data_IF_258203962285
#
_entry.id   IF_258203962285
#
_cell.length_a   1.000
_cell.length_b   1.000
_cell.length_c   1.000
_cell.angle_alpha   90.00
_cell.angle_beta   90.00
_cell.angle_gamma   90.00
#
_symmetry.space_group_name_H-M   'P 1'
#
loop_
_entity.id
_entity.type
_entity.pdbx_description
1 polymer ?
#
# COMPACT_ATOMS: atom_id res chain seq x y z
N UNK A 1 -1.69 -41.35 -43.24
CA UNK A 1 -2.63 -40.44 -42.98
C UNK A 1 -3.48 -40.55 -41.92
N UNK A 2 -2.65 -39.22 -40.74
CA UNK A 2 -2.42 -38.91 -39.55
C UNK A 2 -3.52 -37.67 -39.18
N UNK A 3 -5.19 -38.14 -39.20
CA UNK A 3 -6.18 -37.31 -38.83
C UNK A 3 -5.67 -36.41 -37.03
N UNK A 4 -5.19 -35.30 -37.24
CA UNK A 4 -5.70 -34.29 -36.37
C UNK A 4 -6.87 -33.60 -35.86
N UNK A 5 -7.04 -34.64 -34.57
CA UNK A 5 -8.39 -34.16 -33.83
C UNK A 5 -8.03 -32.79 -33.39
N UNK A 6 -8.79 -31.72 -34.10
CA UNK A 6 -9.19 -30.51 -33.61
C UNK A 6 -10.16 -30.46 -32.28
N UNK A 7 -9.55 -30.29 -31.12
CA UNK A 7 -10.50 -30.02 -29.98
C UNK A 7 -10.95 -28.93 -30.07
N UNK A 8 -12.48 -28.71 -30.20
CA UNK A 8 -12.70 -27.43 -29.96
C UNK A 8 -12.63 -26.75 -28.73
N UNK A 9 -12.08 -25.87 -28.49
CA UNK A 9 -12.46 -24.81 -26.81
C UNK A 9 -13.67 -24.99 -26.83
N UNK A 10 -14.24 -25.62 -25.77
CA UNK A 10 -15.48 -25.20 -25.25
C UNK A 10 -15.86 -23.50 -24.78
N UNK A 11 -16.68 -22.85 -25.55
CA UNK A 11 -16.82 -21.82 -24.54
C UNK A 11 -17.36 -21.42 -23.15
N UNK A 12 -16.47 -20.96 -22.60
CA UNK A 12 -16.92 -20.39 -21.35
C UNK A 12 -18.31 -19.91 -21.46
N UNK A 13 -19.55 -21.05 -20.56
CA UNK A 13 -20.52 -20.67 -20.05
C UNK A 13 -20.67 -18.92 -19.79
N UNK A 14 -21.65 -18.35 -20.34
CA UNK A 14 -21.16 -16.73 -19.90
C UNK A 14 -22.36 -16.75 -18.96
N UNK A 15 -21.85 -16.44 -17.49
CA UNK A 15 -22.78 -16.36 -16.15
C UNK A 15 -23.35 -15.48 -15.72
N UNK A 16 -24.32 -15.16 -15.53
CA UNK A 16 -25.77 -13.97 -15.29
C UNK A 16 -26.48 -13.57 -13.73
N UNK A 17 -26.41 -12.68 -13.35
CA UNK A 17 -27.35 -11.92 -12.41
C UNK A 17 -26.57 -12.24 -11.21
N UNK A 18 -27.21 -13.32 -9.99
CA UNK A 18 -26.91 -13.40 -8.77
C UNK A 18 -25.71 -14.53 -8.79
N UNK A 19 -25.71 -15.62 -9.88
CA UNK A 19 -23.83 -16.57 -9.83
C UNK A 19 -23.20 -16.10 -9.81
N UNK A 20 -22.89 -14.68 -10.42
CA UNK A 20 -21.76 -13.82 -11.06
C UNK A 20 -21.26 -13.39 -9.11
N UNK A 21 -21.66 -13.31 -8.11
CA UNK A 21 -21.59 -12.60 -6.73
C UNK A 21 -21.78 -13.92 -5.78
N UNK A 22 -21.95 -15.45 -6.57
CA UNK A 22 -21.48 -16.16 -6.31
C UNK A 22 -20.56 -16.35 -4.49
N UNK A 23 -19.92 -17.00 -3.73
CA UNK A 23 -19.10 -17.11 -2.99
C UNK A 23 -18.83 -18.57 -2.56
N UNK A 24 -17.81 -18.94 -2.45
CA UNK A 24 -17.41 -20.53 -1.40
C UNK A 24 -17.14 -19.97 -0.20
N UNK A 25 -17.43 -21.22 0.24
CA UNK A 25 -17.19 -20.87 2.17
C UNK A 25 -15.92 -20.49 2.49
N UNK A 26 -15.10 -20.26 2.00
CA UNK A 26 -13.83 -18.95 2.13
C UNK A 26 -14.33 -17.77 1.78
N UNK A 27 -15.30 -17.66 1.43
CA UNK A 27 -15.82 -15.81 1.05
C UNK A 27 -15.30 -15.15 0.06
N UNK A 28 -14.36 -16.21 -0.63
CA UNK A 28 -13.87 -16.22 -2.34
C UNK A 28 -15.07 -16.28 -3.39
N UNK A 29 -14.91 -15.25 -4.44
CA UNK A 29 -15.82 -15.34 -5.67
C UNK A 29 -15.29 -16.83 -6.40
N UNK A 30 -16.77 -17.66 -6.79
CA UNK A 30 -16.15 -19.05 -7.21
C UNK A 30 -16.32 -18.45 -9.01
N UNK A 31 -15.98 -17.49 -9.29
CA UNK A 31 -16.29 -17.26 -10.89
C UNK A 31 -14.76 -16.45 -11.31
N UNK A 32 -13.90 -16.55 -10.04
CA UNK A 32 -13.21 -15.22 -9.86
C UNK A 32 -11.69 -16.18 -10.15
N UNK A 33 -10.28 -16.56 -10.75
CA UNK A 33 -9.27 -16.52 -10.57
C UNK A 33 -8.07 -15.99 -9.70
N UNK A 34 -7.89 -15.94 -8.56
CA UNK A 34 -7.39 -15.74 -7.42
C UNK A 34 -6.26 -16.23 -7.29
N UNK A 35 -4.74 -15.51 -7.46
CA UNK A 35 -3.37 -15.35 -7.40
C UNK A 35 -3.36 -15.24 -5.73
N UNK A 36 -2.49 -16.35 -5.34
CA UNK A 36 -1.93 -16.27 -4.03
C UNK A 36 -0.43 -16.28 -3.61
N UNK A 37 -0.45 -15.55 -2.60
CA UNK A 37 1.06 -15.33 -2.10
C UNK A 37 1.67 -16.63 -1.69
N UNK A 38 2.74 -17.13 -1.35
CA UNK A 38 3.32 -18.22 -0.49
C UNK A 38 2.77 -18.44 0.95
N UNK A 39 2.28 -17.60 1.60
CA UNK A 39 1.63 -17.77 2.79
C UNK A 39 0.28 -18.22 2.56
N UNK A 40 -0.34 -18.55 1.72
CA UNK A 40 -1.71 -18.65 1.26
C UNK A 40 -3.05 -17.34 1.49
N UNK A 41 -1.97 -16.23 1.14
CA UNK A 41 -2.99 -14.44 1.68
C UNK A 41 -3.44 -14.48 0.05
N UNK A 42 -4.45 -13.35 -0.25
CA UNK A 42 -4.27 -13.15 -1.44
C UNK A 42 -3.92 -12.40 -1.86
N UNK A 43 -3.24 -12.37 -3.12
CA UNK A 43 -2.48 -11.34 -3.75
C UNK A 43 -3.31 -10.30 -4.78
N UNK A 44 -3.52 -9.70 -4.03
CA UNK A 44 -4.37 -8.48 -4.32
C UNK A 44 -3.62 -7.58 -5.48
N UNK A 45 -2.16 -7.51 -5.46
CA UNK A 45 -1.21 -6.64 -6.28
C UNK A 45 -1.78 -7.10 -7.53
N UNK A 46 -1.48 -8.92 -7.97
CA UNK A 46 -1.32 -9.24 -8.71
C UNK A 46 -3.18 -9.42 -9.34
N UNK A 47 -3.87 -9.11 -8.85
CA UNK A 47 -5.46 -9.09 -9.07
C UNK A 47 -5.67 -8.53 -9.90
N UNK A 48 -4.89 -7.05 -10.00
CA UNK A 48 -4.89 -6.08 -10.92
C UNK A 48 -4.23 -6.60 -12.50
N UNK A 49 -5.61 -6.48 -13.18
CA UNK A 49 -5.10 -6.46 -14.81
C UNK A 49 -4.96 -5.32 -15.19
N UNK A 50 -3.89 -5.68 -15.78
CA UNK A 50 -3.09 -4.76 -16.78
C UNK A 50 -3.81 -3.52 -17.55
N UNK A 51 -5.40 -3.58 -17.76
CA UNK A 51 -5.63 -2.26 -18.54
C UNK A 51 -6.09 -1.40 -17.54
N UNK A 52 -5.85 -1.36 -16.20
CA UNK A 52 -6.16 -0.31 -14.87
C UNK A 52 -4.85 -0.03 -14.53
N UNK A 53 -4.02 -0.41 -15.37
CA UNK A 53 -2.68 -0.17 -14.89
C UNK A 53 -1.85 1.08 -15.92
N UNK A 54 -1.30 2.43 -15.77
CA UNK A 54 -0.61 3.23 -16.38
C UNK A 54 0.39 3.64 -15.80
N UNK A 55 1.78 3.84 -16.73
CA UNK A 55 2.62 5.28 -16.29
C UNK A 55 2.37 6.21 -15.35
N UNK A 56 3.00 6.74 -14.26
CA UNK A 56 3.10 8.14 -13.69
C UNK A 56 3.60 8.69 -14.02
N UNK A 57 3.30 9.41 -15.27
CA UNK A 57 3.50 10.10 -16.13
C UNK A 57 4.85 11.71 -15.16
N UNK A 58 4.16 12.24 -13.69
CA UNK A 58 4.66 12.76 -13.08
C UNK A 58 5.95 12.59 -11.92
N UNK A 59 5.99 10.82 -12.28
CA UNK A 59 7.11 10.31 -11.41
C UNK A 59 8.06 10.13 -12.10
N UNK A 60 7.97 9.97 -13.58
CA UNK A 60 9.08 10.40 -14.84
C UNK A 60 9.61 11.54 -14.83
N UNK A 61 9.14 12.70 -15.09
CA UNK A 61 8.98 13.67 -15.42
C UNK A 61 9.72 14.54 -14.20
N UNK A 62 9.43 14.08 -13.02
CA UNK A 62 10.41 14.67 -12.12
C UNK A 62 11.46 14.60 -11.77
N UNK A 63 12.27 13.42 -12.61
CA UNK A 63 13.04 12.72 -12.77
C UNK A 63 14.21 12.58 -14.27
N UNK A 64 13.05 13.50 -14.94
CA UNK A 64 13.81 13.44 -17.03
C UNK A 64 14.16 12.09 -17.17
N UNK A 65 13.25 11.50 -16.76
CA UNK A 65 13.14 9.94 -17.52
C UNK A 65 11.69 10.26 -18.46
N UNK A 66 12.22 9.55 -20.03
CA UNK A 66 10.98 9.17 -20.59
C UNK A 66 9.79 8.94 -20.46
N UNK A 67 8.69 8.98 -20.70
CA UNK A 67 7.17 8.48 -20.56
C UNK A 67 7.21 7.26 -20.89
N UNK A 68 7.29 5.32 -20.29
CA UNK A 68 7.07 4.42 -21.15
C UNK A 68 5.88 4.38 -21.77
N UNK A 69 5.32 3.63 -22.73
CA UNK A 69 4.01 3.44 -23.51
C UNK A 69 3.55 2.17 -22.98
N UNK A 70 3.89 1.56 -22.21
CA UNK A 70 3.32 0.43 -21.44
C UNK A 70 3.47 0.51 -19.90
N UNK A 71 2.57 -0.38 -19.26
CA UNK A 71 2.80 -0.57 -17.64
C UNK A 71 3.85 -1.83 -17.68
N UNK A 72 3.99 -2.42 -18.16
CA UNK A 72 4.70 -3.41 -18.27
C UNK A 72 6.44 -3.77 -17.75
N UNK A 73 6.43 -4.35 -16.63
CA UNK A 73 7.81 -4.34 -16.18
C UNK A 73 8.19 -3.19 -14.92
N UNK A 74 7.11 -1.99 -14.86
CA UNK A 74 7.29 -0.94 -13.89
C UNK A 74 7.42 -1.42 -12.56
N UNK A 75 7.80 -0.60 -11.94
CA UNK A 75 7.44 -0.65 -9.87
C UNK A 75 6.07 0.02 -10.02
N UNK A 76 5.45 -0.51 -8.84
CA UNK A 76 4.39 0.19 -8.27
C UNK A 76 4.55 1.82 -8.11
N UNK A 77 5.75 2.23 -7.60
CA UNK A 77 5.65 3.56 -7.27
C UNK A 77 5.88 4.79 -8.86
N UNK A 78 6.49 3.87 -9.98
CA UNK A 78 6.24 4.01 -11.37
C UNK A 78 4.35 4.21 -12.11
N UNK A 79 3.81 3.11 -11.48
CA UNK A 79 2.31 3.55 -11.57
C UNK A 79 1.15 3.73 -11.29
N UNK A 80 0.11 4.35 -12.31
CA UNK A 80 -1.13 4.67 -11.41
C UNK A 80 -1.86 3.48 -11.63
N UNK A 81 -3.26 3.32 -10.94
CA UNK A 81 -4.35 2.78 -11.10
C UNK A 81 -5.41 3.82 -11.30
N UNK A 82 -6.25 2.97 -12.37
CA UNK A 82 -7.74 3.58 -12.69
C UNK A 82 -8.60 3.41 -11.46
N UNK A 83 -9.50 4.22 -11.03
CA UNK A 83 -10.87 3.71 -10.12
C UNK A 83 -11.44 1.99 -10.76
N UNK A 84 -11.62 2.42 -12.03
CA UNK A 84 -12.12 1.22 -12.12
C UNK A 84 -11.50 -0.26 -11.97
N UNK A 85 -9.94 0.01 -11.67
CA UNK A 85 -9.25 -1.23 -10.93
C UNK A 85 -9.69 -1.94 -9.81
N UNK A 86 -9.81 -0.23 -9.03
CA UNK A 86 -9.71 -0.45 -7.94
C UNK A 86 -11.30 -0.71 -7.25
N UNK A 87 -12.29 -0.69 -7.92
CA UNK A 87 -13.59 -1.17 -7.88
C UNK A 87 -13.50 -2.53 -8.57
N UNK A 88 -13.14 -2.98 -9.06
CA UNK A 88 -12.56 -4.18 -9.39
C UNK A 88 -12.49 -5.15 -8.13
N UNK A 89 -11.15 -4.79 -7.78
CA UNK A 89 -10.15 -5.11 -6.63
C UNK A 89 -11.18 -5.32 -5.53
N UNK A 90 -12.17 -4.33 -5.08
CA UNK A 90 -13.30 -3.82 -4.31
C UNK A 90 -14.04 -5.16 -4.27
N UNK A 91 -14.67 -5.31 -5.52
CA UNK A 91 -15.78 -6.60 -5.75
C UNK A 91 -15.34 -7.95 -5.19
N UNK A 92 -13.65 -8.21 -5.79
CA UNK A 92 -13.68 -8.93 -5.59
C UNK A 92 -13.14 -9.66 -3.96
N UNK A 93 -12.80 -8.73 -3.40
CA UNK A 93 -12.63 -8.80 -2.42
C UNK A 93 -14.03 -9.04 -1.60
N UNK A 94 -15.52 -8.05 -1.67
CA UNK A 94 -16.60 -8.27 -1.61
C UNK A 94 -17.02 -7.42 -0.16
N UNK A 95 -17.99 -6.56 -0.39
CA UNK A 95 -18.45 -5.61 0.60
C UNK A 95 -19.88 -5.73 0.61
N UNK A 96 -20.51 -5.37 2.08
CA UNK A 96 -21.91 -5.22 2.05
C UNK A 96 -22.44 -3.83 1.72
N UNK A 97 -21.35 -2.69 2.03
CA UNK A 97 -22.13 -1.66 1.94
C UNK A 97 -20.70 -0.87 2.04
N UNK A 98 -20.68 0.66 1.52
CA UNK A 98 -19.82 1.84 0.98
C UNK A 98 -20.94 2.94 1.89
N UNK A 99 -20.47 3.49 2.72
CA UNK A 99 -20.89 5.00 3.24
C UNK A 99 -20.12 5.84 3.01
N UNK A 100 -20.64 7.33 2.85
CA UNK A 100 -19.67 8.54 2.82
C UNK A 100 -20.43 9.50 4.13
N UNK A 101 -19.08 10.40 4.95
CA UNK A 101 -19.75 11.26 5.38
C UNK A 101 -18.53 12.72 4.61
N UNK A 102 -19.38 13.47 4.19
CA UNK A 102 -18.82 14.91 2.83
C UNK A 102 -19.03 15.84 4.00
N UNK A 103 -17.78 16.88 4.38
CA UNK A 103 -18.06 17.76 4.88
C UNK A 103 -17.51 19.20 3.91
N UNK A 104 -18.14 20.20 3.49
CA UNK A 104 -17.57 21.49 2.83
C UNK A 104 -17.25 22.27 4.36
N UNK A 105 -15.31 21.89 4.09
CA UNK A 105 -14.81 22.78 5.00
C UNK A 105 -14.49 24.11 4.75
N UNK A 106 -14.09 24.93 3.72
CA UNK A 106 -14.47 26.12 3.35
C UNK A 106 -14.99 25.85 1.19
N UNK A 107 -14.95 27.43 1.26
CA UNK A 107 -15.51 27.43 -0.50
C UNK A 107 -14.52 27.23 -1.15
N UNK A 108 -14.94 26.06 -2.19
CA UNK A 108 -13.95 25.08 -3.05
C UNK A 108 -12.79 24.12 -2.34
N UNK A 109 -13.33 23.65 -0.79
CA UNK A 109 -12.77 22.91 -0.45
C UNK A 109 -14.05 21.84 0.87
N UNK A 110 -13.92 20.66 -0.01
CA UNK A 110 -14.36 19.02 0.19
C UNK A 110 -13.43 18.06 0.59
N UNK A 111 -14.01 17.57 1.99
CA UNK A 111 -13.53 16.66 2.41
C UNK A 111 -14.37 15.52 2.92
N UNK A 112 -14.13 14.12 2.07
CA UNK A 112 -14.92 12.87 2.29
C UNK A 112 -14.12 11.76 3.28
N UNK A 113 -15.08 11.38 4.15
CA UNK A 113 -14.83 10.25 4.53
C UNK A 113 -15.00 8.64 4.27
N UNK A 114 -14.82 7.86 3.21
CA UNK A 114 -15.44 6.83 3.24
C UNK A 114 -15.23 5.07 4.27
N UNK A 115 -16.12 5.06 4.52
CA UNK A 115 -16.39 3.64 4.88
C UNK A 115 -16.93 2.71 4.58
N UNK A 116 -16.16 1.20 4.55
CA UNK A 116 -16.70 0.41 3.76
C UNK A 116 -16.38 -0.99 4.71
N UNK A 117 -18.04 -1.57 4.87
CA UNK A 117 -17.73 -2.97 5.52
C UNK A 117 -17.97 -3.85 4.73
N UNK A 118 -16.68 -4.59 4.86
CA UNK A 118 -16.20 -5.90 4.29
C UNK A 118 -17.24 -6.93 4.33
N UNK A 119 -17.22 -8.25 3.38
CA UNK A 119 -17.74 -9.02 3.92
C UNK A 119 -16.46 -10.07 4.33
N UNK A 120 -17.38 -11.17 5.46
CA UNK A 120 -16.32 -12.34 6.21
C UNK A 120 -15.65 -12.90 4.62
N UNK A 121 -14.67 -12.99 5.08
CA UNK A 121 -13.45 -14.20 4.39
C UNK A 121 -12.60 -14.88 5.10
N UNK A 122 -11.80 -15.92 4.43
CA UNK A 122 -10.99 -16.75 4.74
C UNK A 122 -9.53 -15.64 5.88
N UNK A 123 -9.31 -14.65 5.43
CA UNK A 123 -8.59 -13.55 6.10
C UNK A 123 -9.51 -13.14 7.14
N UNK A 124 -10.30 -13.08 7.14
CA UNK A 124 -11.22 -11.92 8.08
C UNK A 124 -12.48 -12.50 8.56
N UNK A 125 -12.53 -13.43 9.14
CA UNK A 125 -13.76 -14.33 9.44
C UNK A 125 -15.04 -13.54 9.96
N UNK A 126 -15.22 -12.55 10.44
CA UNK A 126 -15.75 -11.57 11.19
C UNK A 126 -16.34 -10.96 10.26
N UNK A 127 -15.70 -10.39 9.31
CA UNK A 127 -15.45 -9.09 8.49
C UNK A 127 -15.23 -7.99 9.05
N UNK A 128 -14.75 -6.71 8.70
CA UNK A 128 -14.57 -5.85 9.05
C UNK A 128 -14.91 -4.35 8.67
N UNK A 129 -15.21 -3.39 9.07
CA UNK A 129 -15.21 -2.44 8.73
C UNK A 129 -13.90 -1.25 8.72
N UNK A 130 -13.92 -0.54 7.54
CA UNK A 130 -12.35 0.34 7.04
C UNK A 130 -12.71 1.81 7.27
N UNK A 131 -12.10 2.73 7.30
CA UNK A 131 -12.44 3.95 6.60
C UNK A 131 -10.95 4.72 6.24
N UNK A 132 -11.05 5.40 5.76
CA UNK A 132 -10.43 6.54 5.22
C UNK A 132 -11.02 8.00 4.63
N UNK A 133 -9.87 8.95 4.41
CA UNK A 133 -10.56 10.17 4.58
C UNK A 133 -9.51 10.38 2.48
N UNK A 134 -10.05 11.86 1.98
CA UNK A 134 -9.65 12.15 1.42
C UNK A 134 -10.18 13.63 1.06
N UNK A 135 -9.43 14.53 0.25
CA UNK A 135 -10.37 16.05 0.02
C UNK A 135 -10.43 16.33 -1.35
N UNK A 136 -11.29 16.89 -1.90
CA UNK A 136 -11.01 18.09 -3.15
C UNK A 136 -11.05 19.22 -3.14
N UNK A 137 -10.50 20.32 -3.96
CA UNK A 137 -10.32 21.82 -3.99
C UNK A 137 -10.34 21.86 -5.36
N UNK A 138 -10.30 23.42 -5.05
CA UNK A 138 -10.53 24.40 -7.02
C UNK A 138 -8.78 23.95 -7.19
N UNK A 139 -7.93 23.54 -6.28
CA UNK A 139 -6.63 24.26 -6.62
C UNK A 139 -5.96 22.33 -6.76
N UNK A 140 -6.87 21.44 -6.62
CA UNK A 140 -6.00 20.29 -6.86
C UNK A 140 -7.25 19.26 -7.53
N UNK A 141 -7.96 19.97 -8.51
CA UNK A 141 -8.66 18.84 -9.56
C UNK A 141 -8.36 19.96 -10.83
N UNK A 142 -8.78 19.84 -11.76
CA UNK A 142 -8.95 20.49 -12.89
C UNK A 142 -9.95 21.21 -12.72
N UNK A 143 -10.03 22.02 -14.20
CA UNK A 143 -11.04 23.05 -14.13
C UNK A 143 -12.89 22.37 -14.52
N UNK A 144 -12.84 21.07 -14.94
CA UNK A 144 -14.12 20.45 -15.60
C UNK A 144 -14.80 19.76 -13.99
N UNK A 145 -13.53 19.08 -13.40
CA UNK A 145 -14.13 18.17 -11.95
C UNK A 145 -13.76 19.34 -10.79
N UNK A 146 -13.67 20.74 -11.18
CA UNK A 146 -14.00 21.42 -9.83
C UNK A 146 -15.57 21.91 -9.68
N UNK A 147 -16.32 21.62 -10.55
CA UNK A 147 -17.88 21.77 -10.18
C UNK A 147 -18.63 20.45 -9.79
N UNK A 148 -17.92 19.42 -9.22
CA UNK A 148 -18.31 18.02 -8.60
C UNK A 148 -17.27 17.71 -7.58
N UNK A 149 -16.81 18.79 -6.77
CA UNK A 149 -15.85 18.53 -5.15
C UNK A 149 -15.94 17.46 -4.76
N UNK A 150 -17.70 17.48 -4.10
CA UNK A 150 -18.22 16.00 -3.74
C UNK A 150 -17.97 15.01 -4.01
N UNK A 151 -18.12 14.78 -5.74
CA UNK A 151 -17.43 13.32 -5.71
C UNK A 151 -16.23 13.35 -6.17
N UNK A 152 -15.60 14.08 -6.23
CA UNK A 152 -13.83 13.72 -6.70
C UNK A 152 -13.67 13.62 -5.11
N UNK A 153 -13.93 13.92 -4.14
CA UNK A 153 -13.85 13.87 -3.06
C UNK A 153 -13.99 12.56 -2.76
N UNK A 154 -15.25 12.25 -2.48
CA UNK A 154 -15.87 10.88 -2.53
C UNK A 154 -15.54 9.63 -3.25
N UNK A 155 -14.72 9.65 -4.52
CA UNK A 155 -13.49 8.60 -5.02
C UNK A 155 -12.50 8.76 -5.01
N UNK A 156 -11.92 9.85 -4.43
CA UNK A 156 -10.73 9.62 -3.63
C UNK A 156 -10.51 9.07 -2.49
N UNK A 157 -11.57 9.17 -1.79
CA UNK A 157 -11.77 8.71 -0.25
C UNK A 157 -12.01 7.06 -0.64
N UNK A 158 -12.51 6.91 -1.20
CA UNK A 158 -12.78 5.09 -1.79
C UNK A 158 -11.81 4.75 -2.15
N UNK A 159 -10.92 5.28 -3.16
CA UNK A 159 -9.69 4.31 -3.80
C UNK A 159 -8.71 4.47 -2.28
N UNK A 160 -8.52 5.22 -1.54
CA UNK A 160 -7.46 5.02 -0.39
C UNK A 160 -8.07 3.81 0.53
N UNK A 161 -9.53 4.13 0.72
CA UNK A 161 -9.87 2.90 1.51
C UNK A 161 -9.57 1.56 1.33
N UNK A 162 -10.05 0.98 -0.18
CA UNK A 162 -9.67 0.40 -0.96
C UNK A 162 -8.04 -0.30 -0.58
N UNK A 163 -7.20 0.40 -1.66
CA UNK A 163 -6.06 0.50 -1.25
C UNK A 163 -5.51 0.41 -0.42
N UNK A 164 -6.07 1.13 0.87
CA UNK A 164 -4.72 1.03 2.36
C UNK A 164 -5.57 -0.16 2.84
N UNK A 165 -6.79 -0.91 2.74
CA UNK A 165 -6.94 -2.09 3.14
C UNK A 165 -6.25 -3.40 2.57
N UNK A 166 -6.57 -3.19 1.43
CA UNK A 166 -5.76 -4.37 0.43
C UNK A 166 -4.21 -4.35 0.06
N UNK A 167 -3.33 -3.42 1.25
CA UNK A 167 -2.36 -3.13 0.95
C UNK A 167 -1.37 -2.81 -0.59
N UNK A 168 -2.46 -2.00 -1.30
CA UNK A 168 -2.20 -1.68 -2.55
C UNK A 168 -1.19 -0.32 -2.83
N UNK A 169 0.05 -0.38 -2.90
CA UNK A 169 1.14 0.18 -2.95
C UNK A 169 1.14 1.28 -4.42
N UNK A 170 0.58 1.03 -4.99
CA UNK A 170 -0.26 1.81 -6.57
C UNK A 170 -1.16 3.06 -5.96
N UNK A 171 -0.35 4.20 -6.42
CA UNK A 171 -1.58 5.64 -6.46
C UNK A 171 -2.53 5.64 -7.01
N UNK A 172 -3.65 5.59 -6.33
CA UNK A 172 -5.34 5.96 -7.40
C UNK A 172 -5.08 7.41 -8.49
N UNK A 173 -5.19 7.00 -9.53
CA UNK A 173 -5.24 8.28 -10.24
C UNK A 173 -5.95 9.31 -10.69
N UNK A 174 -6.97 9.08 -9.16
CA UNK A 174 -8.31 10.42 -8.82
C UNK A 174 -7.25 10.86 -7.89
N UNK A 175 -6.19 10.19 -7.05
CA UNK A 175 -5.71 10.84 -5.73
C UNK A 175 -4.29 11.47 -6.03
N UNK A 176 -4.09 11.68 -7.09
CA UNK A 176 -3.15 12.71 -8.30
C UNK A 176 -3.71 14.17 -8.14
N UNK A 177 -2.90 14.93 -7.49
CA UNK A 177 -3.03 16.50 -7.91
C UNK A 177 -3.04 16.64 -9.53
N UNK A 178 -3.93 17.17 -10.07
CA UNK A 178 -4.08 17.97 -11.48
C UNK A 178 -4.38 19.23 -11.27
N UNK A 179 -3.93 20.06 -10.60
CA UNK A 179 -3.82 21.52 -10.76
C UNK A 179 -3.04 22.17 -11.66
N UNK A 180 -3.06 23.20 -12.51
CA UNK A 180 -2.36 23.31 -13.32
C UNK A 180 -0.84 23.55 -13.38
N UNK A 181 -0.12 22.40 -14.13
CA UNK A 181 1.34 22.68 -13.80
C UNK A 181 1.87 22.34 -12.24
N UNK A 182 1.23 21.80 -11.43
CA UNK A 182 1.50 20.98 -10.17
C UNK A 182 2.39 19.41 -10.49
N UNK A 183 3.66 19.52 -11.02
CA UNK A 183 5.00 18.54 -11.00
C UNK A 183 4.94 18.90 -9.49
N UNK A 184 3.58 18.26 -8.56
CA UNK A 184 4.01 18.36 -7.54
C UNK A 184 4.45 16.25 -7.44
N UNK A 185 5.86 16.18 -7.22
CA UNK A 185 6.25 15.11 -6.89
C UNK A 185 5.61 15.49 -5.60
N UNK A 186 4.41 14.05 -5.39
CA UNK A 186 4.31 13.33 -4.54
C UNK A 186 5.65 12.49 -4.30
N UNK A 187 6.59 13.18 -3.49
CA UNK A 187 7.46 12.39 -2.80
C UNK A 187 5.89 11.39 -1.94
N UNK A 188 5.65 10.51 -2.58
CA UNK A 188 4.96 8.78 -2.12
C UNK A 188 6.24 9.04 -1.06
N UNK A 189 5.69 9.14 0.30
CA UNK A 189 6.25 9.29 1.04
C UNK A 189 7.63 8.33 1.22
N UNK A 190 8.74 8.52 0.28
CA UNK A 190 9.98 8.09 0.37
C UNK A 190 9.77 6.96 1.16
N UNK A 191 9.49 5.25 0.12
CA UNK A 191 8.79 4.14 1.15
C UNK A 191 9.86 4.20 2.45
N UNK A 192 9.45 4.57 3.08
CA UNK A 192 9.91 4.95 4.52
C UNK A 192 11.26 3.72 4.63
N UNK A 193 12.60 3.78 4.09
CA UNK A 193 12.84 2.56 4.32
C UNK A 193 12.93 2.12 5.13
N UNK A 194 12.30 1.29 5.65
CA UNK A 194 11.58 0.41 6.59
C UNK A 194 12.32 0.20 7.75
N UNK A 195 12.29 1.41 8.80
CA UNK A 195 12.83 1.68 9.83
C UNK A 195 13.51 0.79 10.22
N UNK A 196 14.72 -0.22 9.77
CA UNK A 196 15.55 -1.26 10.53
C UNK A 196 15.36 -1.45 11.70
N UNK A 197 15.68 -2.57 13.32
CA UNK A 197 15.73 -2.29 14.10
C UNK A 197 17.07 -1.60 14.52
N UNK A 198 17.94 -1.51 13.47
CA UNK A 198 19.18 -1.14 13.83
C UNK A 198 19.64 0.41 13.18
N UNK A 199 18.75 1.34 12.61
CA UNK A 199 18.10 2.03 12.31
C UNK A 199 17.56 3.06 13.52
N UNK A 200 16.54 2.42 13.73
CA UNK A 200 15.77 3.01 15.15
C UNK A 200 17.29 3.17 16.22
N UNK A 201 17.82 1.78 16.45
CA UNK A 201 18.84 1.82 18.28
C UNK A 201 19.81 2.66 17.35
N UNK A 202 20.26 3.40 16.19
CA UNK A 202 21.03 4.56 15.88
C UNK A 202 20.62 5.67 16.30
N UNK A 203 19.21 5.74 15.95
CA UNK A 203 18.48 6.84 16.70
C UNK A 203 18.61 7.12 17.99
N UNK A 204 17.82 5.88 18.73
CA UNK A 204 18.29 6.23 20.48
C UNK A 204 19.15 6.24 20.84
N UNK A 205 20.01 5.86 20.23
CA UNK A 205 21.96 6.38 20.81
C UNK A 205 21.96 7.66 20.53
N UNK A 206 21.69 8.19 19.57
CA UNK A 206 21.70 9.24 19.16
C UNK A 206 20.96 10.48 19.77
N UNK A 207 19.71 10.23 19.91
CA UNK A 207 18.72 11.20 21.03
C UNK A 207 19.40 11.11 22.32
N UNK A 208 19.29 9.86 22.78
CA UNK A 208 19.12 9.64 23.93
C UNK A 208 20.21 9.36 24.96
N UNK A 209 21.49 9.36 24.23
CA UNK A 209 23.03 8.63 24.91
C UNK A 209 23.85 9.73 24.33
N UNK A 210 23.54 10.46 23.17
CA UNK A 210 24.63 11.80 22.20
C UNK A 210 25.49 10.58 21.69
N UNK A 211 25.57 9.48 21.14
CA UNK A 211 26.46 8.60 20.66
C UNK A 211 26.43 8.83 18.97
N UNK A 212 27.03 9.16 18.20
CA UNK A 212 26.72 9.11 16.75
C UNK A 212 27.73 8.36 16.26
N UNK A 213 28.08 7.37 16.83
CA UNK A 213 29.72 6.86 16.28
C UNK A 213 29.52 5.04 16.57
N UNK A 214 30.07 4.18 15.83
CA UNK A 214 30.01 2.81 16.15
C UNK A 214 31.04 2.39 17.88
N UNK A 215 31.92 3.23 17.17
CA UNK A 215 32.58 3.14 18.61
C UNK A 215 32.40 3.76 19.55
N UNK A 216 31.20 4.89 19.79
CA UNK A 216 30.65 5.27 21.04
C UNK A 216 29.51 3.94 21.26
N UNK A 217 28.81 3.39 20.46
CA UNK A 217 28.04 2.33 20.43
C UNK A 217 29.01 1.43 21.60
N UNK A 218 30.21 0.93 20.88
CA UNK A 218 31.21 -0.20 21.90
C UNK A 218 30.85 0.15 23.26
N UNK A 219 31.38 1.97 23.75
CA UNK A 219 31.46 2.21 25.26
C UNK A 219 30.08 1.83 25.87
N UNK A 220 28.70 2.17 25.40
CA UNK A 220 27.62 2.08 25.99
C UNK A 220 27.69 0.16 25.85
N UNK A 221 27.77 -0.41 25.18
CA UNK A 221 27.53 -1.85 25.48
C UNK A 221 28.82 -2.33 26.35
N UNK A 222 29.98 -1.65 26.32
CA UNK A 222 31.06 -1.85 27.94
C UNK A 222 29.83 -1.81 29.65
N UNK A 223 29.59 -0.54 29.11
CA UNK A 223 28.81 -0.39 30.44
C UNK A 223 27.46 -1.13 30.91
N UNK A 224 26.45 -1.18 29.57
CA UNK A 224 25.31 -1.98 29.95
C UNK A 224 26.17 -3.64 30.16
N UNK A 225 27.50 -3.56 29.83
CA UNK A 225 27.72 -5.38 30.56
C UNK A 225 28.43 -5.38 32.11
N UNK A 226 29.05 -4.35 31.83
CA UNK A 226 29.39 -3.91 33.58
C UNK A 226 28.08 -3.93 34.37
N UNK A 227 26.82 -2.91 34.32
CA UNK A 227 25.78 -3.37 34.73
C UNK A 227 25.09 -4.22 34.89
N UNK A 228 25.18 -5.40 34.13
CA UNK A 228 24.35 -6.76 34.15
C UNK A 228 23.16 -6.06 32.83
N UNK A 229 23.20 -5.19 32.60
CA UNK A 229 21.68 -4.93 31.82
C UNK A 229 21.94 -5.33 30.68
N UNK A 230 22.52 -5.59 29.83
CA UNK A 230 22.35 -6.21 28.52
C UNK A 230 24.02 -7.34 28.52
N UNK A 231 23.60 -8.34 28.45
CA UNK A 231 25.49 -9.45 28.00
C UNK A 231 25.22 -10.06 26.55
N UNK A 232 25.61 -10.21 25.41
CA UNK A 232 25.86 -10.80 24.66
C UNK A 232 27.15 -11.12 23.94
N UNK A 233 27.90 -12.14 24.00
CA UNK A 233 29.32 -12.72 23.51
C UNK A 233 29.79 -12.02 22.11
N UNK A 234 28.30 -12.56 21.29
CA UNK A 234 28.83 -12.11 20.27
C UNK A 234 28.96 -10.39 19.55
N UNK A 235 28.45 -9.74 20.05
CA UNK A 235 28.78 -8.24 20.58
C UNK A 235 30.29 -7.83 20.72
N UNK A 236 31.16 -8.49 20.59
CA UNK A 236 32.72 -8.72 20.71
C UNK A 236 32.93 -8.62 19.32
N UNK A 237 31.94 -9.53 18.31
CA UNK A 237 32.51 -9.40 17.00
C UNK A 237 32.04 -8.67 16.01
N UNK A 238 31.03 -7.60 16.56
CA UNK A 238 30.46 -6.13 16.03
C UNK A 238 31.75 -4.93 15.17
N UNK A 239 31.47 -4.62 14.43
CA UNK A 239 32.67 -3.66 13.57
C UNK A 239 31.80 -3.11 13.13
N UNK A 240 30.28 -2.57 12.96
CA UNK A 240 29.77 -1.72 12.64
C UNK A 240 28.46 -2.22 13.18
N UNK A 241 27.29 -0.65 12.99
CA UNK A 241 26.03 -1.09 13.57
C UNK A 241 25.21 -2.00 12.08
N UNK A 242 26.14 -2.53 10.94
CA UNK A 242 25.20 -3.61 10.12
C UNK A 242 25.46 -4.68 10.52
N UNK A 243 26.36 -5.10 11.29
CA UNK A 243 26.74 -5.90 11.84
C UNK A 243 25.52 -6.96 13.22
N UNK A 244 25.04 -5.42 13.84
CA UNK A 244 24.04 -6.00 15.23
C UNK A 244 22.75 -6.69 14.38
N UNK A 245 22.43 -7.83 14.57
CA UNK A 245 21.11 -8.48 14.22
C UNK A 245 20.48 -8.14 14.70
N UNK A 246 19.23 -7.84 14.16
CA UNK A 246 17.84 -7.11 14.24
C UNK A 246 17.20 -7.57 15.45
N UNK A 247 17.20 -8.54 15.93
CA UNK A 247 16.97 -9.19 17.41
C UNK A 247 17.75 -8.62 18.27
N UNK A 248 19.26 -8.08 18.53
CA UNK A 248 19.54 -7.69 19.23
C UNK A 248 19.54 -6.20 19.69
N UNK A 249 19.16 -5.58 18.38
CA UNK A 249 19.07 -3.86 18.03
C UNK A 249 17.61 -3.79 18.60
N UNK A 250 16.35 -4.30 18.81
CA UNK A 250 15.55 -4.30 19.50
C UNK A 250 15.49 -4.79 20.99
N UNK A 251 16.31 -5.61 21.47
CA UNK A 251 16.78 -5.93 22.86
C UNK A 251 17.43 -4.38 23.62
N UNK A 252 18.57 -4.20 22.80
CA UNK A 252 19.26 -2.82 23.43
C UNK A 252 18.33 -1.62 23.28
N UNK A 253 17.57 -1.65 22.68
CA UNK A 253 16.38 -0.45 22.73
C UNK A 253 15.67 -0.64 23.92
N UNK A 254 15.36 -1.63 24.36
CA UNK A 254 14.50 -2.08 24.71
C UNK A 254 15.43 -1.67 26.60
N UNK A 255 16.56 -1.98 26.32
CA UNK A 255 17.26 -1.88 27.76
C UNK A 255 17.86 -0.37 28.16
N UNK A 256 18.17 0.15 26.84
CA UNK A 256 18.75 1.92 26.62
C UNK A 256 17.46 2.51 26.89
N UNK A 257 15.90 2.61 26.86
CA UNK A 257 15.05 3.05 27.12
C UNK A 257 14.28 2.52 28.83
N UNK A 258 15.45 1.97 29.00
CA UNK A 258 14.36 1.82 30.39
C UNK A 258 15.51 2.59 31.68
#
# INVERSE_FOLDING_TARGET
MSQTKTTKKKAAKKIYGPDLYRRNEEGLLENANYIFNEDGSVDWRAMIKSEFLYPNKGWFEARGQALPDSSDGLEDKQLLIMLGGIKELAKLRGYRGVAYEVDNVADGYVTAKCRIAWLPNYESLCGLEYEDVANATLDNTDSFCAKFLETIACNRAFVRCVRNYLNIHIVGADEIDKSKGGSQSYESDAVATPITPVDLLEKTLREKHGVESFDGCKEVLRDLWKSESYRNESAKSWKSFKDIPAKEARRLIVVLNK
#
